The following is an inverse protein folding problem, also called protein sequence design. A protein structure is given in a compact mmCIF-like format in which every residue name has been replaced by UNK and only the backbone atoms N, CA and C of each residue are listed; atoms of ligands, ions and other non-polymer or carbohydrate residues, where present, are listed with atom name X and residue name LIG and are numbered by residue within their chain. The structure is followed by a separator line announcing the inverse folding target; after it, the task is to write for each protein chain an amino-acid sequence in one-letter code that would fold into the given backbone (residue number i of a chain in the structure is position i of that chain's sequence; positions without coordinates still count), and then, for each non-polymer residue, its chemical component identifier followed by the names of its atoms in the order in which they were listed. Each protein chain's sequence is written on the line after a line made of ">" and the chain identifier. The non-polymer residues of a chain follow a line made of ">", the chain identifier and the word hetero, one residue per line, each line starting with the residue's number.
data_IF_676769461903
#
_entry.id   IF_676769461903
#
_cell.length_a   1.000
_cell.length_b   1.000
_cell.length_c   1.000
_cell.angle_alpha   90.00
_cell.angle_beta   90.00
_cell.angle_gamma   90.00
#
_symmetry.space_group_name_H-M   'P 1'
#
loop_
_entity.id
_entity.type
_entity.pdbx_description
1 polymer ?
#
# COMPACT_ATOMS: atom_id res chain seq x y z
N UNK A 1 31.43 15.33 10.23
CA UNK A 1 30.33 15.82 9.67
C UNK A 1 29.74 14.07 8.34
N UNK A 2 28.66 13.90 8.57
CA UNK A 2 29.30 12.63 7.51
C UNK A 2 28.34 13.44 6.09
N UNK A 3 28.86 13.02 5.12
CA UNK A 3 28.58 13.58 3.56
C UNK A 3 28.09 12.23 3.22
N UNK A 4 27.26 12.69 1.83
CA UNK A 4 26.16 11.43 1.40
C UNK A 4 25.89 12.48 -0.47
N UNK A 5 25.76 11.47 -1.34
CA UNK A 5 26.22 11.93 -2.48
C UNK A 5 24.71 12.08 -3.29
N UNK A 6 23.65 11.89 -2.53
CA UNK A 6 22.18 11.46 -2.86
C UNK A 6 21.32 12.34 -1.16
N UNK A 7 20.64 12.95 -1.10
CA UNK A 7 19.83 13.13 -0.17
C UNK A 7 18.28 12.62 -0.92
N UNK A 8 17.53 11.57 -0.54
CA UNK A 8 16.36 11.45 -1.04
C UNK A 8 15.41 11.79 0.17
N UNK A 9 13.92 12.74 0.25
CA UNK A 9 12.89 12.93 0.99
C UNK A 9 11.64 12.12 0.54
N UNK A 10 11.29 11.39 1.49
CA UNK A 10 10.51 10.13 1.50
C UNK A 10 10.66 9.09 1.05
N UNK A 11 9.80 8.04 1.04
CA UNK A 11 9.85 6.89 1.11
C UNK A 11 8.97 6.21 -0.03
N UNK A 12 8.22 6.97 -1.05
CA UNK A 12 7.32 6.48 -1.89
C UNK A 12 8.05 6.31 -3.11
N UNK A 13 7.26 6.86 -3.94
CA UNK A 13 7.97 7.10 -5.86
C UNK A 13 9.58 7.71 -5.92
N UNK A 14 9.64 8.57 -4.88
CA UNK A 14 11.31 8.94 -4.59
C UNK A 14 11.84 7.53 -4.94
N UNK A 15 11.63 6.49 -4.33
CA UNK A 15 12.44 5.29 -4.05
C UNK A 15 12.88 4.74 -5.65
N UNK A 16 12.77 4.98 -7.05
CA UNK A 16 13.14 5.14 -7.85
C UNK A 16 14.69 5.33 -8.50
N UNK A 17 14.81 6.99 -7.46
CA UNK A 17 15.79 7.61 -7.19
C UNK A 17 16.83 6.99 -6.40
N UNK A 18 16.69 6.39 -5.48
CA UNK A 18 17.30 5.74 -4.32
C UNK A 18 17.99 4.30 -4.87
N UNK A 19 17.19 3.62 -5.50
CA UNK A 19 17.29 2.01 -6.17
C UNK A 19 18.67 2.45 -7.23
N UNK A 20 18.61 3.37 -8.20
CA UNK A 20 19.49 4.17 -9.15
C UNK A 20 20.61 4.23 -8.34
N UNK A 21 20.57 5.15 -7.75
CA UNK A 21 21.87 5.60 -6.57
C UNK A 21 22.93 4.55 -6.42
N UNK A 22 21.81 3.83 -5.38
CA UNK A 22 22.43 2.61 -4.66
C UNK A 22 23.32 1.56 -6.11
N UNK A 23 22.32 1.80 -6.77
CA UNK A 23 22.70 0.56 -8.30
C UNK A 23 24.52 1.25 -8.57
N UNK A 24 24.52 2.26 -8.48
CA UNK A 24 25.69 2.98 -9.33
C UNK A 24 26.85 3.21 -7.63
N UNK A 25 26.59 2.59 -6.50
CA UNK A 25 27.48 2.67 -5.74
C UNK A 25 27.98 4.15 -4.99
N UNK A 26 26.36 4.65 -5.14
CA UNK A 26 26.58 6.06 -4.27
C UNK A 26 26.29 5.96 -3.07
N UNK A 27 26.84 7.35 -2.04
CA UNK A 27 26.45 6.89 -0.77
C UNK A 27 24.51 7.58 -0.67
N UNK A 28 23.95 7.15 -0.33
CA UNK A 28 22.12 7.41 -0.28
C UNK A 28 22.19 7.80 0.96
N UNK A 29 21.18 9.19 1.47
CA UNK A 29 20.58 9.35 3.15
C UNK A 29 19.27 9.25 2.55
N UNK A 30 18.26 9.00 3.13
CA UNK A 30 16.94 8.76 2.94
C UNK A 30 16.02 9.29 4.52
N UNK A 31 15.32 10.29 4.12
CA UNK A 31 14.96 11.00 5.23
C UNK A 31 13.13 10.95 4.84
N UNK A 32 12.63 9.93 6.10
CA UNK A 32 11.35 9.88 6.08
C UNK A 32 10.72 10.53 7.93
N UNK A 33 9.65 11.57 7.37
CA UNK A 33 8.97 11.61 8.69
C UNK A 33 7.77 10.91 9.33
N UNK A 34 7.45 9.99 8.67
CA UNK A 34 6.11 9.04 9.05
C UNK A 34 6.79 8.09 9.06
N UNK A 35 5.78 6.83 8.88
CA UNK A 35 6.04 5.81 7.88
C UNK A 35 6.83 5.59 6.89
N UNK A 36 7.51 4.82 7.09
CA UNK A 36 8.09 4.29 5.57
C UNK A 36 7.11 3.55 4.63
N UNK A 37 7.20 3.83 3.51
CA UNK A 37 6.47 2.84 2.32
C UNK A 37 5.78 4.07 1.79
N UNK A 38 6.07 5.87 1.86
CA UNK A 38 5.01 6.33 1.43
C UNK A 38 3.12 5.93 1.00
N UNK A 39 2.90 7.44 0.27
CA UNK A 39 1.64 7.76 0.39
C UNK A 39 0.67 6.56 -0.30
N UNK A 40 1.21 5.56 -1.40
CA UNK A 40 0.28 4.44 -2.17
C UNK A 40 0.23 3.35 -0.79
N UNK A 41 1.33 3.12 -0.79
CA UNK A 41 1.24 2.38 0.13
C UNK A 41 0.47 2.30 1.75
N UNK A 42 0.51 3.28 2.09
CA UNK A 42 0.29 4.02 3.48
C UNK A 42 -1.21 4.32 3.43
N UNK A 43 -1.49 4.87 2.77
CA UNK A 43 -2.83 5.38 2.18
C UNK A 43 -3.66 5.92 1.52
N UNK A 44 -3.18 5.60 -0.02
CA UNK A 44 -3.27 5.34 -1.05
C UNK A 44 -3.98 4.66 -1.87
N UNK A 45 -3.20 3.57 -2.89
CA UNK A 45 -3.62 2.78 -3.80
C UNK A 45 -3.45 1.17 -2.86
N UNK A 46 -2.77 1.03 -1.74
CA UNK A 46 -3.18 -0.42 -1.47
C UNK A 46 -4.00 -0.28 -0.35
N UNK A 47 -4.68 0.72 0.61
CA UNK A 47 -6.01 0.44 1.35
C UNK A 47 -7.25 0.65 0.37
N UNK A 48 -7.04 1.71 -0.77
CA UNK A 48 -8.01 1.71 -1.38
C UNK A 48 -8.47 0.26 -2.43
N UNK A 49 -7.33 -0.36 -2.94
CA UNK A 49 -7.86 -1.53 -3.50
C UNK A 49 -8.46 -2.74 -2.68
N UNK A 50 -8.09 -2.79 -1.36
CA UNK A 50 -8.51 -3.55 -0.55
C UNK A 50 -10.51 -3.18 -0.29
N UNK A 51 -10.88 -1.89 -0.35
CA UNK A 51 -11.94 -1.29 -0.70
C UNK A 51 -12.70 -1.43 -1.49
N UNK A 52 -12.33 -1.27 -2.60
CA UNK A 52 -12.73 -1.24 -3.77
C UNK A 52 -12.86 -2.96 -4.30
N UNK A 53 -11.76 -3.64 -3.77
CA UNK A 53 -12.23 -5.46 -3.77
C UNK A 53 -13.81 -5.65 -3.37
N UNK A 54 -13.63 -5.10 -2.02
CA UNK A 54 -14.93 -5.62 -1.10
C UNK A 54 -16.28 -5.07 -1.91
N UNK A 55 -16.03 -3.56 -2.29
CA UNK A 55 -17.36 -2.99 -3.15
C UNK A 55 -17.80 -3.65 -4.38
N UNK A 56 -16.24 -4.33 -5.14
CA UNK A 56 -16.78 -5.16 -6.42
C UNK A 56 -17.44 -6.18 -6.12
N UNK A 57 -17.11 -6.78 -4.90
CA UNK A 57 -17.95 -8.00 -4.87
C UNK A 57 -19.74 -8.00 -4.39
N UNK A 58 -19.37 -7.13 -3.30
CA UNK A 58 -20.87 -6.91 -3.00
C UNK A 58 -21.67 -6.28 -4.73
N UNK A 59 -21.01 -5.43 -5.53
CA UNK A 59 -22.13 -5.02 -6.30
C UNK A 59 -21.91 -6.36 -7.24
N UNK A 60 -21.07 -7.18 -7.80
CA UNK A 60 -21.45 -8.35 -8.50
C UNK A 60 -22.38 -9.46 -7.66
N UNK A 61 -22.59 -9.03 -6.70
CA UNK A 61 -23.38 -10.07 -5.86
C UNK A 61 -24.79 -9.83 -6.02
N UNK A 62 -25.42 -8.12 -6.16
CA UNK A 62 -26.35 -7.39 -6.21
C UNK A 62 -26.78 -8.03 -7.84
N UNK A 63 -25.92 -7.66 -8.63
CA UNK A 63 -26.22 -7.31 -10.55
C UNK A 63 -25.87 -9.47 -10.65
N UNK A 64 -25.95 -10.29 -9.78
CA UNK A 64 -25.98 -11.71 -10.27
C UNK A 64 -27.35 -12.35 -10.54
N UNK A 65 -28.48 -11.43 -10.27
CA UNK A 65 -30.02 -11.80 -10.34
C UNK A 65 -30.27 -11.87 -11.60
N UNK A 66 -29.29 -10.89 -12.69
CA UNK A 66 -29.48 -10.76 -13.72
C UNK A 66 -29.31 -12.26 -14.89
N UNK A 67 -28.58 -12.60 -14.24
CA UNK A 67 -27.91 -14.22 -14.90
C UNK A 67 -28.39 -15.53 -13.66
N UNK A 68 -29.51 -15.20 -13.16
CA UNK A 68 -30.09 -16.28 -12.13
C UNK A 68 -29.16 -16.42 -10.99
N UNK A 69 -28.40 -15.68 -10.38
CA UNK A 69 -27.73 -15.88 -9.12
C UNK A 69 -28.40 -15.09 -7.76
N UNK A 70 -28.82 -15.60 -7.07
CA UNK A 70 -29.73 -14.36 -6.12
C UNK A 70 -29.04 -14.81 -4.94
N UNK A 71 -28.72 -14.11 -4.09
CA UNK A 71 -27.86 -13.85 -2.60
C UNK A 71 -29.05 -13.08 -1.55
N UNK A 72 -29.24 -13.66 -0.55
CA UNK A 72 -29.37 -13.16 0.83
C UNK A 72 -29.01 -12.62 1.67
N UNK A 73 -29.21 -11.32 2.75
CA UNK A 73 -28.49 -10.90 3.91
C UNK A 73 -27.57 -10.41 3.89
N UNK A 74 -26.87 -9.76 2.33
CA UNK A 74 -25.58 -9.56 1.80
C UNK A 74 -25.36 -8.29 2.58
N UNK A 75 -24.82 -8.29 3.03
CA UNK A 75 -24.24 -7.30 4.13
C UNK A 75 -22.33 -7.12 4.41
N UNK A 76 -21.75 -5.54 4.62
CA UNK A 76 -20.49 -5.70 4.58
C UNK A 76 -20.15 -5.31 6.30
N UNK A 77 -19.41 -6.33 6.98
CA UNK A 77 -18.75 -5.85 8.24
C UNK A 77 -17.46 -5.06 8.08
N UNK A 78 -17.25 -4.01 8.68
CA UNK A 78 -16.65 -2.61 8.70
C UNK A 78 -15.55 -3.21 9.46
N UNK A 79 -15.51 -3.76 10.31
CA UNK A 79 -14.63 -4.07 11.67
C UNK A 79 -14.16 -5.46 10.65
N UNK A 80 -14.36 -6.08 10.23
CA UNK A 80 -13.61 -7.44 9.29
C UNK A 80 -12.87 -6.62 8.25
N UNK A 81 -13.26 -5.54 7.31
CA UNK A 81 -12.75 -5.23 6.46
C UNK A 81 -11.51 -4.28 6.39
N UNK A 82 -11.60 -3.47 7.80
CA UNK A 82 -10.67 -2.40 8.34
C UNK A 82 -9.99 -3.28 9.14
N UNK A 83 -9.97 -4.16 9.41
CA UNK A 83 -8.78 -4.54 10.06
C UNK A 83 -8.09 -5.55 8.75
N UNK A 84 -8.46 -6.31 7.94
CA UNK A 84 -7.45 -7.09 6.57
C UNK A 84 -7.60 -5.79 5.70
N UNK A 85 -7.53 -4.46 5.97
CA UNK A 85 -6.97 -3.60 4.81
C UNK A 85 -5.78 -3.09 5.88
N UNK A 86 -5.47 -3.12 7.22
CA UNK A 86 -4.47 -2.70 8.00
C UNK A 86 -3.91 -3.70 7.94
N UNK A 87 -4.17 -5.05 7.84
CA UNK A 87 -3.33 -5.99 7.67
C UNK A 87 -2.30 -6.18 6.42
N UNK A 88 -3.28 -5.64 4.96
CA UNK A 88 -2.45 -5.97 3.78
C UNK A 88 -1.49 -4.44 4.10
N UNK A 89 -1.42 -3.34 4.43
CA UNK A 89 -0.45 -2.32 4.41
C UNK A 89 0.34 -2.87 5.58
N UNK A 90 0.35 -3.85 6.27
CA UNK A 90 1.71 -3.95 7.45
C UNK A 90 2.12 -5.12 6.95
N UNK A 91 1.64 -5.92 5.77
CA UNK A 91 2.11 -7.14 5.68
C UNK A 91 3.01 -7.03 4.45
N UNK A 92 2.89 -5.52 3.91
CA UNK A 92 3.68 -5.32 2.62
C UNK A 92 5.50 -5.09 3.31
N UNK A 93 5.69 -5.76 2.14
CA UNK A 93 7.27 -6.59 2.73
C UNK A 93 7.77 -5.17 2.74
N UNK A 94 8.79 -5.68 4.06
CA UNK A 94 10.25 -5.42 3.69
C UNK A 94 10.35 -4.01 3.95
N UNK A 95 9.11 -2.97 4.23
CA UNK A 95 9.35 -1.53 4.17
C UNK A 95 10.95 -1.21 5.22
N UNK A 96 10.93 -1.79 6.40
CA UNK A 96 11.50 -0.95 7.82
C UNK A 96 12.94 -2.41 7.16
N UNK A 97 12.90 -3.51 6.85
CA UNK A 97 14.17 -4.43 6.32
C UNK A 97 14.98 -3.42 5.04
N UNK A 98 14.24 -3.00 4.32
CA UNK A 98 14.47 -2.53 2.91
C UNK A 98 15.84 -1.04 3.69
N UNK A 99 15.06 -0.23 4.28
CA UNK A 99 15.74 0.82 4.42
C UNK A 99 16.47 0.74 6.26
N UNK A 100 16.84 -0.22 6.58
CA UNK A 100 17.86 -1.25 7.47
C UNK A 100 18.60 -1.15 6.76
#
# INVERSE_FOLDING_TARGET
>A
MKKYDVIVIGTGAANIVTDAALAQGLQVAVIERGRFGGTCLNRGCIPTKVMVTAANRIREIREGSRIGVFADNVRLDWDILSKRLWEKVDESPAIQGYYD
#
